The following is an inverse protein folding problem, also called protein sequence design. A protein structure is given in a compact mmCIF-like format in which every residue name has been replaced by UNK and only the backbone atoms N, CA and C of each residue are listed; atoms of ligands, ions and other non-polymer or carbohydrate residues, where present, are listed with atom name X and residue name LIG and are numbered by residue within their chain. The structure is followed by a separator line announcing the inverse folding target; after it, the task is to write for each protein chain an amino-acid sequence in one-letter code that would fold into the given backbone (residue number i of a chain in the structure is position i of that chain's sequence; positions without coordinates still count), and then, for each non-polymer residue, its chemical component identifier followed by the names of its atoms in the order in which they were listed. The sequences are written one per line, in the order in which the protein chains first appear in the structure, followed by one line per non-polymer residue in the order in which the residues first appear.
data_IF_488010077317
#
_entry.id   IF_488010077317
#
_cell.length_a   1.000
_cell.length_b   1.000
_cell.length_c   1.000
_cell.angle_alpha   90.00
_cell.angle_beta   90.00
_cell.angle_gamma   90.00
#
_symmetry.space_group_name_H-M   'P 1'
#
loop_
_entity.id
_entity.type
_entity.pdbx_description
1 polymer ?
#
# COMPACT_ATOMS: atom_id res chain seq x y z
N UNK A 1 -12.39 -3.04 7.59
CA UNK A 1 -12.52 -1.56 7.67
C UNK A 1 -11.59 0.22 8.08
N UNK A 2 -11.92 1.08 7.85
CA UNK A 2 -11.03 1.88 8.17
C UNK A 2 -12.02 3.24 8.72
N UNK A 3 -10.97 3.41 10.22
CA UNK A 3 -11.63 4.92 10.88
C UNK A 3 -10.93 5.39 11.91
N UNK A 4 -10.94 6.62 12.23
CA UNK A 4 -10.39 7.06 14.14
C UNK A 4 -11.80 6.11 15.02
N UNK A 5 -10.45 5.90 15.84
CA UNK A 5 -10.79 4.83 16.92
C UNK A 5 -10.72 5.73 18.14
N UNK A 6 -9.97 7.05 18.14
CA UNK A 6 -9.65 7.47 19.30
C UNK A 6 -9.12 6.84 20.42
N UNK A 7 -8.54 5.45 19.71
CA UNK A 7 -8.22 4.07 20.33
C UNK A 7 -6.15 4.12 20.50
N UNK A 8 -5.13 4.43 21.53
CA UNK A 8 -4.35 4.11 21.25
C UNK A 8 -4.34 2.87 21.88
N UNK A 9 -2.87 1.92 21.19
CA UNK A 9 -3.59 0.49 21.76
C UNK A 9 -1.54 0.21 21.35
N UNK A 10 -0.83 1.26 21.84
CA UNK A 10 0.63 0.96 21.92
C UNK A 10 1.29 -0.41 21.27
N UNK A 11 1.62 -1.45 21.57
CA UNK A 11 2.02 -2.66 21.34
C UNK A 11 1.30 -4.07 21.46
N UNK A 12 0.26 -3.52 21.87
CA UNK A 12 -0.83 -4.91 22.41
C UNK A 12 -1.17 -5.81 21.19
N UNK A 13 -0.99 -7.03 21.47
CA UNK A 13 -1.66 -7.95 20.47
C UNK A 13 -2.93 -8.30 20.10
N UNK A 14 -3.15 -8.03 19.01
CA UNK A 14 -4.81 -8.07 18.55
C UNK A 14 -5.37 -9.64 18.23
N UNK A 15 -4.37 -10.48 18.38
CA UNK A 15 -4.77 -12.04 18.52
C UNK A 15 -4.20 -12.76 19.65
N UNK A 16 -5.09 -13.82 20.39
CA UNK A 16 -4.50 -14.76 21.32
C UNK A 16 -3.41 -15.17 21.13
N UNK A 17 -2.79 -15.80 22.34
CA UNK A 17 -1.54 -15.82 22.39
C UNK A 17 -1.60 -17.57 22.75
N UNK A 18 -2.23 -18.91 22.26
CA UNK A 18 -2.44 -19.73 22.66
C UNK A 18 -1.47 -20.22 24.10
N UNK A 19 -0.04 -20.10 23.50
CA UNK A 19 1.12 -20.37 24.65
C UNK A 19 1.05 -19.66 25.45
N UNK A 20 0.24 -18.53 25.60
CA UNK A 20 0.42 -17.56 27.01
C UNK A 20 -0.62 -17.24 27.69
N UNK A 21 -1.96 -17.16 26.81
CA UNK A 21 -3.05 -16.78 27.26
C UNK A 21 -3.83 -18.00 28.03
N UNK A 22 -3.53 -18.24 28.93
CA UNK A 22 -4.15 -19.45 29.83
C UNK A 22 -6.01 -19.77 30.24
N UNK A 23 -6.41 -18.65 29.13
CA UNK A 23 -7.86 -18.44 29.26
C UNK A 23 -8.39 -19.79 27.96
N UNK A 24 -8.08 -20.35 27.19
CA UNK A 24 -8.37 -21.85 26.48
C UNK A 24 -8.29 -23.04 27.21
N UNK A 25 -8.95 -23.19 28.76
CA UNK A 25 -9.52 -24.16 29.18
C UNK A 25 -10.58 -24.69 28.37
N UNK A 26 -10.32 -25.73 27.84
CA UNK A 26 -11.14 -27.22 27.32
C UNK A 26 -12.36 -26.44 26.36
N UNK A 27 -12.83 -26.78 25.60
CA UNK A 27 -13.57 -27.07 24.62
C UNK A 27 -13.65 -26.90 22.81
N UNK A 28 -12.89 -27.12 22.07
CA UNK A 28 -13.22 -27.50 20.79
C UNK A 28 -12.17 -28.41 20.25
N UNK A 29 -13.00 -29.83 20.05
CA UNK A 29 -12.22 -30.61 19.25
C UNK A 29 -11.99 -30.39 17.78
N UNK A 30 -11.26 -29.66 16.95
CA UNK A 30 -11.05 -29.92 15.81
C UNK A 30 -9.31 -29.47 15.53
N UNK A 31 -8.62 -30.89 15.04
CA UNK A 31 -7.33 -30.20 15.02
C UNK A 31 -7.17 -30.21 13.47
N UNK A 32 -7.60 -29.19 12.52
CA UNK A 32 -7.13 -29.23 11.17
C UNK A 32 -7.35 -27.98 10.24
N UNK A 33 -8.07 -27.11 11.21
CA UNK A 33 -8.05 -25.40 10.89
C UNK A 33 -6.77 -24.33 11.22
N UNK A 34 -5.97 -24.31 9.96
CA UNK A 34 -5.16 -23.56 10.31
C UNK A 34 -5.61 -21.95 11.11
N UNK A 35 -5.06 -21.61 12.19
CA UNK A 35 -5.51 -20.65 12.78
C UNK A 35 -5.17 -19.24 12.38
N UNK A 36 -6.15 -18.00 12.38
CA UNK A 36 -5.83 -17.13 12.05
C UNK A 36 -5.09 -16.70 11.80
N UNK A 37 -3.74 -16.91 12.97
CA UNK A 37 -2.20 -15.84 13.15
C UNK A 37 -1.62 -16.83 11.87
N UNK A 38 -1.67 -17.91 12.20
CA UNK A 38 -1.09 -19.07 10.32
C UNK A 38 -1.21 -18.19 9.31
N UNK A 39 -2.42 -17.54 8.90
CA UNK A 39 -2.05 -17.01 7.58
C UNK A 39 -1.91 -15.92 7.71
N UNK A 40 -1.14 -15.05 8.60
CA UNK A 40 -0.46 -14.00 8.88
C UNK A 40 0.93 -14.25 8.18
N UNK A 41 0.86 -15.50 8.65
CA UNK A 41 2.67 -16.16 7.96
C UNK A 41 2.45 -16.67 6.92
N UNK A 42 1.32 -17.54 6.15
CA UNK A 42 1.69 -17.78 4.91
C UNK A 42 2.04 -16.77 3.88
N UNK A 43 1.24 -15.52 4.25
CA UNK A 43 1.26 -14.46 3.55
C UNK A 43 2.30 -13.35 4.07
N UNK A 44 3.43 -13.58 4.64
CA UNK A 44 4.47 -13.00 4.92
C UNK A 44 4.18 -12.02 5.93
N UNK A 45 2.91 -11.99 6.69
CA UNK A 45 3.16 -10.43 7.41
C UNK A 45 3.09 -10.93 8.79
N UNK A 46 3.93 -10.03 9.12
CA UNK A 46 4.45 -10.06 10.64
C UNK A 46 3.04 -9.98 11.72
N UNK A 47 3.34 -11.34 12.43
CA UNK A 47 2.35 -11.44 13.53
C UNK A 47 2.75 -10.42 14.77
N UNK A 48 3.53 -9.56 14.93
CA UNK A 48 3.67 -8.82 15.60
C UNK A 48 3.68 -7.21 14.85
N UNK A 49 2.75 -6.74 15.40
CA UNK A 49 2.50 -5.02 14.82
C UNK A 49 3.66 -4.46 15.29
N UNK A 50 4.32 -3.47 14.55
CA UNK A 50 5.02 -2.21 15.51
C UNK A 50 4.42 -0.95 15.24
N UNK A 51 3.94 -0.17 16.06
CA UNK A 51 3.64 1.27 16.46
C UNK A 51 4.45 2.19 17.46
N UNK A 52 4.95 3.11 16.88
CA UNK A 52 5.98 4.52 17.22
C UNK A 52 5.42 5.05 18.41
N UNK A 53 3.87 5.22 18.61
CA UNK A 53 2.77 5.56 19.63
C UNK A 53 2.77 4.06 20.14
N UNK A 54 3.47 4.03 21.68
CA UNK A 54 3.85 3.32 22.78
C UNK A 54 2.55 3.14 23.63
N UNK A 55 1.67 3.96 23.75
CA UNK A 55 0.89 4.48 24.54
C UNK A 55 0.00 3.97 24.58
N UNK A 56 -0.92 3.22 25.71
CA UNK A 56 -1.81 2.70 25.98
C UNK A 56 -3.27 3.38 26.52
N UNK A 57 -4.04 3.78 26.06
CA UNK A 57 -5.60 4.47 27.07
C UNK A 57 -6.43 3.02 26.94
N UNK A 58 -7.79 3.71 27.69
CA UNK A 58 -8.80 2.87 28.10
C UNK A 58 -9.89 2.48 27.01
N UNK A 59 -9.80 3.16 25.58
CA UNK A 59 -10.12 2.80 24.62
C UNK A 59 -9.64 1.57 23.78
N UNK A 60 -8.34 1.98 23.52
CA UNK A 60 -7.15 0.99 22.86
C UNK A 60 -7.07 -0.57 23.17
N UNK A 61 -7.45 -0.64 24.84
CA UNK A 61 -7.77 -1.83 25.64
C UNK A 61 -8.66 -2.56 24.94
N UNK A 62 -10.24 -1.56 25.02
CA UNK A 62 -11.54 -2.45 24.63
C UNK A 62 -11.36 -2.61 23.37
N UNK A 63 -10.57 -2.33 21.98
CA UNK A 63 -10.28 -1.97 21.09
C UNK A 63 -9.56 -3.39 20.63
N UNK A 64 -8.49 -3.41 21.29
CA UNK A 64 -7.71 -4.76 21.48
C UNK A 64 -8.60 -6.20 21.35
N UNK A 65 -9.47 -5.85 22.75
CA UNK A 65 -10.40 -7.24 22.70
C UNK A 65 -11.63 -7.17 22.09
N UNK A 66 -11.83 -6.29 21.18
CA UNK A 66 -12.91 -6.28 20.07
C UNK A 66 -11.93 -7.05 18.84
N UNK A 67 -10.90 -6.49 18.72
CA UNK A 67 -10.25 -7.49 17.43
C UNK A 67 -9.96 -8.27 17.57
N UNK A 68 -9.66 -8.85 18.64
CA UNK A 68 -9.53 -10.43 19.19
C UNK A 68 -10.89 -11.42 19.32
N UNK A 69 -11.70 -10.77 19.65
CA UNK A 69 -13.22 -11.65 19.50
C UNK A 69 -13.50 -11.61 18.24
N UNK A 70 -13.10 -10.52 17.52
CA UNK A 70 -13.79 -10.22 16.17
C UNK A 70 -12.84 -11.16 15.40
N UNK A 71 -12.19 -11.46 15.49
CA UNK A 71 -10.75 -12.31 14.42
C UNK A 71 -10.28 -11.29 13.27
N UNK A 72 -9.85 -10.08 14.30
CA UNK A 72 -9.47 -8.94 13.22
C UNK A 72 -8.20 -8.66 13.12
N UNK A 73 -7.39 -7.85 12.14
CA UNK A 73 -6.04 -8.02 12.55
C UNK A 73 -5.89 -6.44 12.39
N UNK A 74 -5.18 -5.56 13.31
CA UNK A 74 -4.89 -4.07 13.27
C UNK A 74 -3.76 -4.29 12.05
N UNK A 75 -3.64 -3.68 10.74
CA UNK A 75 -2.63 -3.83 9.60
C UNK A 75 -1.50 -2.62 9.73
N UNK A 76 -1.92 -1.16 10.16
CA UNK A 76 -1.10 -0.40 10.83
C UNK A 76 0.26 -1.32 11.80
N UNK A 77 1.31 -0.95 10.96
CA UNK A 77 2.66 -1.51 11.83
C UNK A 77 2.58 -3.12 11.13
N UNK A 78 2.48 -3.81 10.20
CA UNK A 78 2.82 -4.90 9.47
C UNK A 78 3.14 -4.44 8.25
N UNK A 79 2.36 -3.79 6.69
CA UNK A 79 2.96 -4.01 6.03
C UNK A 79 3.97 -3.06 6.10
N UNK A 80 5.14 -3.56 4.80
CA UNK A 80 6.19 -2.68 4.31
C UNK A 80 6.28 -1.28 4.55
N UNK A 81 5.16 -0.76 3.87
CA UNK A 81 5.41 0.98 3.77
C UNK A 81 5.12 1.80 5.29
N UNK A 82 3.96 0.76 6.25
CA UNK A 82 3.89 1.07 7.24
C UNK A 82 4.60 0.76 8.15
N UNK A 83 5.64 -0.17 8.27
CA UNK A 83 6.19 -1.08 9.14
C UNK A 83 6.74 -0.54 10.23
N UNK A 84 6.70 0.93 10.87
CA UNK A 84 7.19 2.28 11.87
C UNK A 84 6.14 1.91 12.44
N UNK A 85 4.50 1.91 12.41
CA UNK A 85 3.45 2.12 12.28
C UNK A 85 3.65 3.57 12.34
N UNK A 86 3.44 4.02 11.72
CA UNK A 86 3.93 5.99 11.52
C UNK A 86 2.32 6.17 12.30
N UNK A 87 2.44 7.69 13.19
CA UNK A 87 1.34 8.17 13.87
C UNK A 87 0.48 8.65 12.55
N UNK A 88 -1.15 8.54 12.94
CA UNK A 88 -1.86 8.88 12.06
C UNK A 88 -2.63 10.42 12.75
N UNK A 89 -2.38 10.55 13.77
CA UNK A 89 -2.11 12.04 14.36
C UNK A 89 -1.73 12.89 15.30
N UNK A 90 -1.58 14.09 15.05
CA UNK A 90 -0.81 15.00 15.45
C UNK A 90 0.69 14.70 15.51
N UNK A 91 1.25 14.21 14.59
CA UNK A 91 2.62 13.67 14.46
C UNK A 91 2.43 12.66 15.71
N UNK A 92 1.93 12.20 16.68
CA UNK A 92 2.38 11.12 18.01
C UNK A 92 1.76 10.45 18.37
N UNK A 93 0.11 10.37 17.70
CA UNK A 93 -0.59 9.33 18.15
C UNK A 93 -0.83 8.54 16.99
N UNK A 94 -1.67 7.20 17.38
CA UNK A 94 -1.99 5.91 16.01
C UNK A 94 -2.96 5.72 16.77
N UNK A 95 -4.16 6.21 15.85
CA UNK A 95 -5.43 6.24 16.66
C UNK A 95 -6.80 6.29 15.65
N UNK A 96 -6.54 6.15 14.31
CA UNK A 96 -6.43 5.72 12.46
C UNK A 96 -6.52 4.18 12.39
N UNK A 97 -7.06 3.49 12.26
CA UNK A 97 -6.58 2.15 12.25
C UNK A 97 -7.31 1.41 10.26
N UNK A 98 -6.74 0.69 9.99
CA UNK A 98 -6.87 0.06 9.15
C UNK A 98 -7.49 -1.52 9.85
N UNK A 99 -8.22 -2.25 9.75
CA UNK A 99 -8.70 -3.49 10.39
C UNK A 99 -8.93 -4.80 8.81
N UNK A 100 -8.57 -5.92 8.95
CA UNK A 100 -8.76 -7.40 8.07
C UNK A 100 -9.04 -8.11 9.15
N UNK A 101 -10.04 -8.91 8.43
CA UNK A 101 -9.88 -10.35 8.78
C UNK A 101 -8.69 -10.99 7.68
N UNK A 102 -8.52 -12.37 8.47
CA UNK A 102 -8.30 -13.43 7.46
C UNK A 102 -8.28 -13.52 6.22
N UNK A 103 -9.31 -13.88 5.87
CA UNK A 103 -10.02 -13.83 4.37
C UNK A 103 -9.96 -12.90 3.33
N UNK A 104 -9.99 -11.43 3.46
CA UNK A 104 -9.83 -10.45 3.28
C UNK A 104 -7.97 -9.69 2.80
N UNK A 105 -7.41 -10.62 3.56
CA UNK A 105 -5.68 -10.27 3.69
C UNK A 105 -5.05 -10.65 2.63
N UNK A 106 -5.77 -11.34 2.18
CA UNK A 106 -5.10 -11.78 0.43
C UNK A 106 -5.81 -10.88 -0.65
N UNK A 107 -6.68 -10.09 -0.47
CA UNK A 107 -6.88 -8.48 -1.43
C UNK A 107 -6.18 -7.80 -0.92
N UNK A 108 -5.50 -7.27 0.22
CA UNK A 108 -4.23 -6.00 0.64
C UNK A 108 -3.27 -5.99 0.03
N UNK A 109 -3.29 -5.13 -0.76
CA UNK A 109 -1.48 -4.89 -1.74
C UNK A 109 -0.87 -4.43 -0.40
N UNK A 110 -1.39 -2.96 -0.04
CA UNK A 110 -0.71 -1.92 0.59
C UNK A 110 -1.24 -0.93 1.19
N UNK A 111 -0.84 -0.93 2.65
CA UNK A 111 -0.82 0.23 3.89
C UNK A 111 -0.56 1.61 3.88
N UNK A 112 -0.72 2.96 3.98
CA UNK A 112 0.59 3.44 4.03
C UNK A 112 -0.33 4.75 4.75
N UNK A 113 0.32 5.61 5.61
CA UNK A 113 -0.12 6.88 6.31
C UNK A 113 0.65 8.07 5.21
N UNK A 114 -0.14 8.72 4.93
CA UNK A 114 0.15 9.89 3.67
C UNK A 114 1.01 11.16 4.82
N UNK A 115 1.17 11.71 4.09
CA UNK A 115 1.78 13.49 5.32
C UNK A 115 0.56 13.89 5.04
N UNK A 116 1.02 14.74 6.57
CA UNK A 116 -0.41 15.32 6.51
C UNK A 116 -0.49 16.83 5.96
N UNK A 117 -1.42 17.00 5.50
CA UNK A 117 -2.22 18.16 4.85
C UNK A 117 -3.22 19.03 5.24
N UNK A 118 -2.88 20.31 5.89
CA UNK A 118 -3.88 21.12 6.54
C UNK A 118 -5.06 21.50 6.04
N UNK A 119 -4.79 21.43 4.75
CA UNK A 119 -6.41 21.53 3.75
C UNK A 119 -7.07 20.88 4.11
N UNK A 120 -7.13 18.96 4.65
CA UNK A 120 -8.01 18.78 4.42
C UNK A 120 -8.12 17.95 6.43
N UNK A 121 -7.43 18.12 7.15
CA UNK A 121 -7.26 18.32 8.33
C UNK A 121 -6.75 18.80 9.59
N UNK A 122 -6.80 19.57 10.55
CA UNK A 122 -6.60 20.08 11.54
C UNK A 122 -5.34 18.97 12.00
N UNK A 123 -5.80 17.59 12.68
CA UNK A 123 -4.66 17.22 13.18
C UNK A 123 -4.50 15.73 12.74
N UNK A 124 -5.51 15.24 11.55
CA UNK A 124 -5.28 13.64 11.35
C UNK A 124 -4.17 14.11 9.97
N UNK A 125 -3.64 12.89 9.82
CA UNK A 125 -2.72 12.15 8.39
C UNK A 125 -3.63 11.37 7.45
N UNK A 126 -4.16 11.53 6.65
CA UNK A 126 -4.53 10.09 5.84
C UNK A 126 -4.17 9.07 5.65
N UNK A 127 -4.88 7.84 5.60
CA UNK A 127 -4.35 6.64 5.55
C UNK A 127 -5.08 6.28 4.16
N UNK A 128 -4.03 5.32 3.24
CA UNK A 128 -4.38 4.99 2.34
C UNK A 128 -3.92 3.53 1.70
N UNK A 129 -5.25 2.68 1.58
CA UNK A 129 -5.10 1.39 1.81
C UNK A 129 -5.54 0.97 0.05
N UNK A 130 -4.54 0.19 -0.12
CA UNK A 130 -4.68 -0.58 -1.71
C UNK A 130 -5.07 -1.76 -2.11
N UNK A 131 -6.27 -2.49 -2.70
CA UNK A 131 -6.48 -3.58 -2.74
C UNK A 131 -6.55 -4.10 -4.20
N UNK A 132 -6.43 -5.56 -4.11
CA UNK A 132 -6.29 -6.49 -5.21
C UNK A 132 -7.87 -6.59 -5.29
N UNK A 133 -8.12 -5.92 -6.55
CA UNK A 133 -9.80 -6.62 -6.92
C UNK A 133 -9.84 -7.14 -8.46
N UNK A 134 -9.19 -7.93 -8.58
CA UNK A 134 -8.84 -9.49 -9.91
C UNK A 134 -8.26 -10.11 -9.48
N UNK A 135 -8.94 -11.90 -9.68
CA UNK A 135 -8.26 -12.83 -9.41
C UNK A 135 -6.76 -13.51 -10.36
N UNK A 136 -6.91 -12.73 -11.19
CA UNK A 136 -6.25 -13.37 -11.93
C UNK A 136 -4.69 -12.04 -11.48
N UNK A 137 -4.48 -11.09 -11.57
CA UNK A 137 -3.70 -10.48 -10.19
C UNK A 137 -3.13 -11.15 -9.33
N UNK A 138 -4.16 -11.40 -8.94
CA UNK A 138 -3.61 -12.15 -7.47
C UNK A 138 -3.04 -13.75 -7.51
N UNK A 139 -3.55 -14.11 -8.56
CA UNK A 139 -2.39 -15.52 -8.66
C UNK A 139 -1.15 -15.31 -9.62
N UNK A 140 -1.11 -14.19 -10.24
CA UNK A 140 0.47 -13.55 -10.90
C UNK A 140 1.19 -13.03 -9.75
N UNK A 141 0.93 -12.47 -8.52
CA UNK A 141 1.30 -11.97 -7.36
C UNK A 141 2.00 -13.06 -6.36
N UNK A 142 0.70 -14.03 -5.89
CA UNK A 142 1.18 -15.28 -5.05
C UNK A 142 2.12 -16.23 -5.59
N UNK A 143 2.28 -16.44 -7.43
CA UNK A 143 2.90 -17.66 -7.31
C UNK A 143 4.25 -16.44 -7.90
N UNK A 144 4.73 -15.84 -7.26
CA UNK A 144 5.81 -14.58 -7.29
C UNK A 144 5.97 -14.51 -5.79
N UNK A 145 6.07 -15.46 -5.04
CA UNK A 145 6.73 -15.19 -3.55
C UNK A 145 7.85 -14.94 -3.47
N UNK A 146 8.26 -13.26 -3.27
CA UNK A 146 8.82 -12.31 -3.18
C UNK A 146 9.53 -12.59 -4.92
N UNK A 147 9.48 -11.95 -5.81
CA UNK A 147 9.89 -11.22 -6.80
C UNK A 147 9.88 -9.65 -6.66
N UNK A 148 11.52 -9.43 -5.92
CA UNK A 148 12.23 -8.41 -6.09
C UNK A 148 12.09 -7.53 -7.47
N UNK A 149 10.94 -7.45 -7.88
CA UNK A 149 10.80 -7.03 -9.69
C UNK A 149 10.87 -5.31 -9.26
N UNK A 150 12.11 -4.51 -8.64
CA UNK A 150 12.57 -3.16 -9.16
C UNK A 150 11.97 -2.76 -9.89
N UNK A 151 10.72 -1.99 -9.36
CA UNK A 151 9.77 -0.96 -10.16
C UNK A 151 10.37 -0.15 -10.96
N UNK A 152 10.37 -0.55 -12.12
CA UNK A 152 11.11 0.00 -13.42
C UNK A 152 10.76 1.44 -13.11
N UNK A 153 11.06 2.71 -12.45
CA UNK A 153 11.20 4.02 -12.52
C UNK A 153 11.56 4.77 -14.20
N UNK A 154 10.79 5.33 -14.75
CA UNK A 154 11.39 6.35 -15.76
C UNK A 154 12.07 7.62 -14.84
N UNK A 155 13.38 7.85 -15.48
CA UNK A 155 14.41 8.61 -14.80
C UNK A 155 13.57 10.19 -15.18
N UNK A 156 13.43 11.27 -13.78
CA UNK A 156 13.07 12.66 -13.74
C UNK A 156 13.04 13.21 -15.35
N UNK A 157 12.06 13.59 -15.73
CA UNK A 157 12.36 14.59 -16.84
C UNK A 157 13.12 15.65 -17.11
N UNK A 158 14.09 15.13 -18.19
CA UNK A 158 15.03 16.32 -18.32
C UNK A 158 14.79 17.67 -19.11
N UNK A 159 14.41 19.10 -19.45
CA UNK A 159 13.58 19.80 -20.41
C UNK A 159 14.63 19.43 -21.46
N UNK A 160 16.12 19.69 -21.71
CA UNK A 160 17.45 19.10 -22.53
C UNK A 160 16.43 18.37 -23.93
N UNK A 161 16.43 17.18 -23.11
CA UNK A 161 15.73 16.36 -24.05
C UNK A 161 14.41 16.32 -24.24
N UNK A 162 13.70 17.27 -24.21
CA UNK A 162 12.46 17.54 -24.96
C UNK A 162 12.02 16.76 -26.76
N UNK A 163 12.67 17.67 -26.80
CA UNK A 163 12.79 17.12 -28.48
C UNK A 163 13.30 15.19 -28.65
N UNK A 164 13.94 15.07 -28.11
CA UNK A 164 14.07 13.79 -28.25
C UNK A 164 12.81 12.83 -28.01
N UNK A 165 12.60 13.59 -26.50
CA UNK A 165 11.12 12.92 -25.80
C UNK A 165 10.01 12.71 -26.89
N UNK A 166 9.74 13.82 -27.98
CA UNK A 166 8.59 13.89 -28.74
C UNK A 166 8.97 13.04 -30.05
N UNK A 167 10.29 13.43 -30.61
CA UNK A 167 10.78 12.20 -31.16
C UNK A 167 10.39 10.62 -31.31
N UNK A 168 10.74 10.09 -30.13
CA UNK A 168 10.09 9.11 -29.34
C UNK A 168 8.55 8.71 -28.61
N UNK A 169 7.60 9.53 -29.29
CA UNK A 169 6.19 9.15 -29.58
C UNK A 169 6.01 8.54 -30.83
N UNK A 170 5.65 7.43 -30.84
CA UNK A 170 5.10 6.36 -31.62
C UNK A 170 3.96 6.71 -31.98
N UNK A 171 4.23 7.37 -33.74
CA UNK A 171 2.85 8.19 -33.81
C UNK A 171 2.28 7.44 -34.76
N UNK A 172 2.30 5.77 -34.81
CA UNK A 172 1.54 4.67 -35.62
C UNK A 172 0.36 4.85 -33.86
N UNK A 173 0.93 4.62 -33.02
CA UNK A 173 0.48 4.22 -31.87
C UNK A 173 -1.00 5.44 -31.66
N UNK A 174 -0.29 6.36 -31.94
CA UNK A 174 -0.87 7.92 -31.48
C UNK A 174 -2.26 7.77 -33.10
N UNK A 175 -1.99 8.00 -34.00
CA UNK A 175 -2.82 7.00 -34.97
C UNK A 175 -3.68 6.32 -35.05
N UNK A 176 -3.62 5.19 -34.20
CA UNK A 176 -4.53 4.33 -33.85
C UNK A 176 -5.34 4.65 -32.81
N UNK A 177 -4.81 4.92 -31.85
CA UNK A 177 -5.48 5.52 -30.80
C UNK A 177 -6.71 6.88 -30.94
N UNK A 178 -6.32 7.54 -32.72
CA UNK A 178 -7.10 8.52 -32.96
C UNK A 178 -8.46 7.62 -33.75
N UNK A 179 -7.70 6.94 -34.43
CA UNK A 179 -8.59 6.13 -35.30
C UNK A 179 -9.85 5.59 -34.37
N UNK A 180 -9.32 4.98 -33.56
CA UNK A 180 -10.48 4.39 -32.66
C UNK A 180 -11.26 5.29 -31.84
N UNK A 181 -11.16 6.60 -31.37
CA UNK A 181 -11.63 7.59 -30.62
C UNK A 181 -12.65 8.15 -32.18
N UNK A 182 -11.98 8.47 -33.00
CA UNK A 182 -13.07 8.93 -34.09
C UNK A 182 -14.04 7.66 -34.73
N UNK A 183 -13.90 6.65 -34.46
CA UNK A 183 -14.83 5.48 -34.65
C UNK A 183 -15.65 5.76 -33.63
N UNK A 184 -15.27 5.52 -31.68
CA UNK A 184 -16.92 5.85 -31.33
C UNK A 184 -17.54 7.09 -31.02
N UNK A 185 -16.59 8.16 -31.72
CA UNK A 185 -17.22 9.71 -31.95
C UNK A 185 -18.27 9.32 -32.91
N UNK A 186 -18.62 8.20 -33.67
CA UNK A 186 -19.55 8.25 -34.59
C UNK A 186 -20.79 6.66 -34.54
N UNK A 187 -20.18 6.29 -33.02
CA UNK A 187 -21.26 5.15 -33.10
C UNK A 187 -21.19 5.31 -31.18
N UNK A 188 -21.77 6.54 -30.36
CA UNK A 188 -21.50 7.11 -28.83
C UNK A 188 -22.25 5.60 -28.20
N UNK A 189 -23.41 5.08 -28.82
CA UNK A 189 -24.22 4.28 -28.36
C UNK A 189 -23.78 2.69 -28.03
N UNK A 190 -22.55 2.45 -28.60
CA UNK A 190 -21.79 1.12 -28.32
C UNK A 190 -20.36 1.34 -27.90
N UNK A 191 -20.72 2.43 -27.34
CA UNK A 191 -19.08 2.61 -26.32
C UNK A 191 -19.08 1.98 -24.99
N UNK A 192 -18.29 0.91 -24.80
CA UNK A 192 -18.72 0.26 -23.27
C UNK A 192 -17.51 1.26 -22.31
N UNK A 193 -17.25 0.86 -20.96
CA UNK A 193 -16.33 1.04 -19.99
C UNK A 193 -15.11 0.33 -20.15
N UNK A 194 -14.94 -0.74 -20.95
CA UNK A 194 -13.89 -1.27 -21.83
C UNK A 194 -13.20 -0.87 -22.73
N UNK A 195 -14.02 0.00 -23.68
CA UNK A 195 -13.50 0.59 -24.52
C UNK A 195 -12.57 1.50 -24.11
N UNK A 196 -12.82 2.88 -23.00
CA UNK A 196 -12.61 3.76 -22.57
C UNK A 196 -11.13 3.28 -21.80
N UNK A 197 -11.36 2.35 -20.84
CA UNK A 197 -10.78 1.89 -20.19
C UNK A 197 -8.91 1.70 -20.77
N UNK A 198 -9.07 1.04 -22.08
CA UNK A 198 -8.28 0.43 -23.28
C UNK A 198 -7.67 1.74 -23.97
N UNK A 199 -8.45 2.55 -24.30
CA UNK A 199 -7.73 3.99 -24.54
C UNK A 199 -6.90 4.61 -23.92
N UNK A 200 -7.17 4.35 -22.92
CA UNK A 200 -6.50 5.33 -21.47
C UNK A 200 -5.10 4.76 -20.91
N UNK A 201 -5.00 3.06 -21.37
CA UNK A 201 -4.22 2.66 -21.01
C UNK A 201 -3.08 2.66 -22.33
N UNK A 202 -3.58 2.91 -23.22
CA UNK A 202 -2.73 2.89 -24.77
C UNK A 202 -2.03 4.18 -25.05
N UNK A 203 -2.88 5.22 -24.42
CA UNK A 203 -2.14 6.63 -24.26
C UNK A 203 -1.51 6.92 -22.80
N UNK A 204 -1.54 6.03 -22.13
CA UNK A 204 -0.83 6.11 -21.08
C UNK A 204 0.88 5.28 -21.13
N UNK A 205 0.93 4.35 -21.97
CA UNK A 205 1.91 3.13 -22.46
C UNK A 205 2.43 4.03 -23.22
N UNK A 206 1.85 4.71 -24.45
CA UNK A 206 2.50 5.21 -25.08
C UNK A 206 3.48 6.67 -24.81
N UNK A 207 2.93 7.05 -23.89
CA UNK A 207 3.21 8.35 -23.33
C UNK A 207 4.86 7.50 -22.21
N UNK A 208 4.82 6.83 -21.47
CA UNK A 208 5.55 5.99 -21.01
C UNK A 208 6.26 5.33 -21.47
N UNK A 209 6.33 4.70 -22.53
CA UNK A 209 7.30 4.15 -22.86
C UNK A 209 8.41 5.02 -24.07
N UNK A 210 7.96 6.29 -24.60
CA UNK A 210 8.43 7.10 -25.18
C UNK A 210 9.48 7.70 -24.20
N UNK A 211 9.06 7.65 -22.82
CA UNK A 211 9.35 8.27 -21.76
C UNK A 211 10.82 7.55 -21.09
N UNK A 212 10.40 6.26 -20.88
CA UNK A 212 11.00 5.39 -20.80
C UNK A 212 12.97 5.30 -21.82
N UNK A 213 12.28 5.21 -23.67
CA UNK A 213 13.38 5.20 -24.04
C UNK A 213 14.03 6.74 -24.60
N UNK A 214 13.04 7.99 -23.80
CA UNK A 214 14.33 9.24 -23.86
C UNK A 214 15.13 9.45 -22.67
N UNK A 215 14.64 9.08 -21.24
CA UNK A 215 15.03 9.41 -19.86
C UNK A 215 16.05 7.90 -19.47
N UNK A 216 15.42 6.85 -19.92
CA UNK A 216 16.20 5.73 -19.26
C UNK A 216 15.18 5.29 -18.25
N UNK A 217 14.94 3.97 -17.99
CA UNK A 217 14.56 3.60 -16.59
C UNK A 217 15.74 3.72 -15.36
N UNK A 218 15.32 3.62 -14.36
CA UNK A 218 16.43 3.07 -13.17
C UNK A 218 15.95 2.24 -12.59
N UNK A 219 16.44 1.06 -12.32
CA UNK A 219 16.26 0.12 -11.15
C UNK A 219 16.44 0.66 -9.85
N UNK A 220 15.33 0.78 -9.36
CA UNK A 220 15.33 0.71 -7.86
C UNK A 220 15.48 -0.07 -6.97
N UNK A 221 17.17 -0.63 -6.66
CA UNK A 221 17.51 -1.24 -5.53
C UNK A 221 17.02 -0.64 -4.61
N UNK A 222 16.04 -0.95 -3.84
CA UNK A 222 16.21 -0.71 -2.46
C UNK A 222 17.45 -1.95 -1.87
N UNK A 223 18.49 -0.99 -1.61
CA UNK A 223 19.79 -1.71 -0.92
C UNK A 223 19.50 -1.45 0.76
N UNK A 224 19.31 -2.18 1.10
CA UNK A 224 19.26 -2.39 3.05
C UNK A 224 20.47 -1.04 2.76
N UNK A 225 19.86 0.10 3.16
CA UNK A 225 20.25 1.44 3.73
C UNK A 225 20.93 0.63 5.56
N UNK A 226 21.91 0.20 5.37
CA UNK A 226 22.60 -0.03 6.89
C UNK A 226 23.08 1.51 7.20
N UNK A 227 21.50 1.77 8.08
CA UNK A 227 22.11 3.53 8.71
C UNK A 227 22.85 3.80 9.53
N UNK A 228 24.31 3.57 9.66
CA UNK A 228 25.64 4.09 10.48
C UNK A 228 24.73 5.13 11.24
N UNK A 229 24.55 5.04 12.76
CA UNK A 229 24.45 5.89 13.40
C UNK A 229 25.64 7.41 12.96
N UNK A 230 24.88 8.39 12.88
CA UNK A 230 26.48 9.24 12.97
C UNK A 230 26.13 10.10 11.37
N UNK A 231 24.84 10.97 10.56
CA UNK A 231 25.27 12.23 10.05
C UNK A 231 23.92 13.18 9.63
N UNK A 232 22.90 13.39 10.63
CA UNK A 232 22.35 14.52 10.49
C UNK A 232 22.96 15.85 11.07
N UNK A 233 23.67 16.61 9.89
CA UNK A 233 23.76 18.05 10.27
C UNK A 233 23.97 18.63 8.44
N UNK A 234 22.83 18.27 7.89
CA UNK A 234 22.32 20.38 7.41
C UNK A 234 21.06 20.35 6.47
N UNK A 235 20.42 21.20 7.21
CA UNK A 235 18.97 21.76 6.59
C UNK A 235 19.60 22.37 4.91
N UNK A 236 18.79 21.32 4.01
CA UNK A 236 18.72 21.68 2.55
C UNK A 236 18.40 23.31 1.72
N UNK A 237 17.65 24.25 2.38
CA UNK A 237 17.36 25.48 2.46
C UNK A 237 17.67 26.78 2.80
N UNK A 238 18.72 26.54 3.73
CA UNK A 238 20.10 27.93 3.51
C UNK A 238 21.08 28.08 2.75
N UNK A 239 20.43 28.65 1.78
CA UNK A 239 20.98 29.52 0.83
C UNK A 239 21.08 31.46 0.91
N UNK A 240 21.70 31.73 0.89
CA UNK A 240 22.12 33.26 0.79
C UNK A 240 22.71 33.50 -0.26
#
# INVERSE_FOLDING_TARGET
MLGDFNSRTGNLSDFYNIDKDNSFENNFTDYNELSDVDVLDELGIPRLRNSIDTVVNGYGRKFIDFCKNNRMFILNGRLEENKTGSPTSRNSSVIDYALSSTHFLYNICKLEVLNFCKLFSDVHSPLSLQLYTNDEIKDKLLTETFCFCGDERVNKWKNEKCNEYKNNIDRNKVDDICNRLSAYVNDVNNVTKYDMNNIVTDICDTLTESAKATFGTSTFNKTMFKCSKNQFSKDWYNKD
#
